data_IF_367436903380
#
_entry.id   IF_367436903380
#
_cell.length_a   1.000
_cell.length_b   1.000
_cell.length_c   1.000
_cell.angle_alpha   90.00
_cell.angle_beta   90.00
_cell.angle_gamma   90.00
#
_symmetry.space_group_name_H-M   'P 1'
#
loop_
_entity.id
_entity.type
_entity.pdbx_description
1 polymer ?
#
# COMPACT_ATOMS: atom_id res chain seq x y z
N UNK A 1 8.27 25.17 23.84
CA UNK A 1 6.66 24.15 23.91
C UNK A 1 7.02 23.42 22.64
N UNK A 2 7.55 22.01 22.49
CA UNK A 2 7.87 21.56 21.37
C UNK A 2 6.11 20.84 21.15
N UNK A 3 5.74 21.37 19.81
CA UNK A 3 4.31 20.88 19.45
C UNK A 3 4.34 19.34 19.59
N UNK A 4 3.86 18.82 19.67
CA UNK A 4 3.61 17.41 20.21
C UNK A 4 2.97 17.19 18.93
N UNK A 5 3.43 16.61 17.59
CA UNK A 5 2.68 16.25 16.37
C UNK A 5 1.46 15.22 16.55
N UNK A 6 0.58 16.15 16.09
CA UNK A 6 -0.53 15.23 16.09
C UNK A 6 -1.19 14.54 15.63
N UNK A 7 -1.36 13.35 16.25
CA UNK A 7 -1.78 11.95 15.74
C UNK A 7 -2.56 11.64 14.66
N UNK A 8 -1.91 10.70 13.99
CA UNK A 8 -1.98 10.21 12.59
C UNK A 8 -4.09 10.10 12.40
N UNK A 9 -4.62 10.57 11.46
CA UNK A 9 -5.89 10.02 11.01
C UNK A 9 -5.91 8.88 11.00
N UNK A 10 -6.29 8.20 11.70
CA UNK A 10 -6.28 6.31 11.13
C UNK A 10 -7.94 6.25 10.63
N UNK A 11 -7.19 5.74 9.22
CA UNK A 11 -8.88 5.19 8.45
C UNK A 11 -9.05 3.71 8.04
N UNK A 12 -10.09 2.99 7.79
CA UNK A 12 -10.03 2.31 7.75
C UNK A 12 -10.51 1.77 6.30
N UNK A 13 -9.75 1.16 5.07
CA UNK A 13 -9.96 0.81 3.67
C UNK A 13 -10.58 -0.60 3.39
N UNK A 14 -11.62 -0.81 2.57
CA UNK A 14 -12.10 -1.90 2.60
C UNK A 14 -10.94 -2.62 0.95
N UNK A 15 -9.91 -3.21 1.28
CA UNK A 15 -9.55 -3.69 0.20
C UNK A 15 -9.81 -5.48 -0.36
N UNK A 16 -9.45 -5.84 -1.61
CA UNK A 16 -9.85 -7.35 -1.95
C UNK A 16 -8.43 -7.67 -2.85
N UNK A 17 -7.88 -8.61 -2.04
CA UNK A 17 -6.62 -9.29 -2.36
C UNK A 17 -6.39 -9.79 -3.68
N UNK A 18 -5.81 -9.37 -4.61
CA UNK A 18 -5.54 -10.09 -6.03
C UNK A 18 -4.71 -11.19 -6.11
N UNK A 19 -5.30 -12.37 -6.44
CA UNK A 19 -4.32 -13.83 -6.49
C UNK A 19 -3.99 -13.79 -7.83
N UNK A 20 -2.78 -14.19 -8.11
CA UNK A 20 -1.98 -14.75 -8.86
C UNK A 20 -2.83 -15.76 -9.85
N UNK A 21 -3.36 -16.89 -8.90
CA UNK A 21 -4.21 -18.06 -9.28
C UNK A 21 -5.27 -17.72 -10.16
N UNK A 22 -5.25 -18.61 -11.88
CA UNK A 22 -6.36 -18.26 -12.28
C UNK A 22 -7.37 -19.42 -11.69
N UNK A 23 -8.68 -19.05 -11.56
CA UNK A 23 -9.74 -19.67 -10.98
C UNK A 23 -9.98 -20.77 -12.39
N UNK A 24 -9.30 -22.02 -12.28
CA UNK A 24 -10.04 -22.98 -13.13
C UNK A 24 -11.29 -23.10 -13.40
N UNK A 25 -12.29 -23.20 -14.49
CA UNK A 25 -13.27 -23.55 -15.01
C UNK A 25 -13.94 -24.80 -14.21
N UNK A 26 -15.37 -24.49 -13.46
CA UNK A 26 -15.83 -25.97 -13.06
C UNK A 26 -15.99 -26.28 -11.56
N UNK A 27 -16.97 -25.57 -11.21
CA UNK A 27 -17.84 -26.05 -9.65
C UNK A 27 -17.06 -25.62 -8.28
N UNK A 28 -16.29 -24.72 -8.45
CA UNK A 28 -16.15 -23.72 -7.38
C UNK A 28 -15.79 -22.23 -7.19
N UNK A 29 -16.74 -21.99 -8.30
CA UNK A 29 -17.29 -20.32 -7.91
C UNK A 29 -17.66 -20.28 -6.75
N UNK A 30 -18.34 -21.20 -5.93
CA UNK A 30 -18.84 -20.65 -4.37
C UNK A 30 -18.52 -21.22 -3.31
N UNK A 31 -17.09 -21.11 -3.40
CA UNK A 31 -15.72 -21.25 -2.14
C UNK A 31 -14.95 -20.79 -2.58
N UNK A 32 -14.42 -19.86 -3.42
CA UNK A 32 -13.50 -19.25 -3.52
C UNK A 32 -13.81 -17.97 -2.27
N UNK A 33 -13.55 -18.23 -1.68
CA UNK A 33 -13.51 -16.78 -0.37
C UNK A 33 -12.92 -15.95 -1.24
N UNK A 34 -13.33 -14.61 -1.62
CA UNK A 34 -12.34 -13.37 -2.12
C UNK A 34 -12.24 -12.59 -1.19
N UNK A 35 -10.73 -12.92 -0.33
CA UNK A 35 -10.28 -12.34 0.53
C UNK A 35 -10.46 -10.90 0.72
N UNK A 36 -11.50 -10.65 1.37
CA UNK A 36 -11.91 -9.01 1.54
C UNK A 36 -11.36 -8.53 3.14
N UNK A 37 -10.13 -7.88 2.75
CA UNK A 37 -9.58 -7.18 3.66
C UNK A 37 -10.03 -5.76 4.25
N UNK A 38 -10.20 -5.65 5.77
CA UNK A 38 -10.18 -4.05 6.55
C UNK A 38 -8.65 -3.21 6.67
N UNK A 39 -7.78 -3.11 5.86
CA UNK A 39 -6.38 -2.43 6.79
C UNK A 39 -7.01 -0.68 7.28
N UNK A 40 -6.24 -0.30 8.08
CA UNK A 40 -6.01 0.87 9.35
C UNK A 40 -4.68 1.53 8.44
N UNK A 41 -5.31 2.45 8.06
CA UNK A 41 -3.97 3.74 7.06
C UNK A 41 -4.06 4.80 7.98
N UNK A 42 -2.86 4.94 7.85
CA UNK A 42 -2.56 6.26 8.72
C UNK A 42 -1.93 7.76 7.53
N UNK A 43 -2.12 7.00 6.22
CA UNK A 43 -1.41 7.91 4.94
C UNK A 43 -1.03 7.38 3.51
N UNK A 44 -0.62 8.12 3.14
CA UNK A 44 -0.20 7.05 1.56
C UNK A 44 1.92 7.33 2.17
N UNK A 45 1.96 6.26 1.20
CA UNK A 45 3.58 6.02 0.97
C UNK A 45 3.59 6.71 -0.55
N UNK A 46 4.59 7.47 -0.98
CA UNK A 46 4.99 7.76 -2.68
C UNK A 46 6.47 6.89 -2.92
N UNK A 47 6.05 6.34 -3.14
CA UNK A 47 7.29 4.57 -3.43
C UNK A 47 7.77 5.41 -5.12
N UNK A 48 9.23 5.83 -4.89
CA UNK A 48 10.05 6.18 -6.43
C UNK A 48 10.69 4.92 -6.74
N UNK A 49 10.62 4.34 -7.86
CA UNK A 49 11.12 2.96 -8.62
C UNK A 49 12.66 3.77 -8.58
N UNK A 50 13.61 2.38 -8.43
CA UNK A 50 14.99 2.59 -8.75
C UNK A 50 15.34 2.87 -10.53
N UNK A 51 16.55 3.78 -10.71
CA UNK A 51 16.97 3.96 -11.92
C UNK A 51 17.21 2.37 -12.43
N UNK A 52 18.17 1.93 -11.46
CA UNK A 52 18.87 0.31 -11.56
C UNK A 52 18.45 -0.53 -11.53
N UNK A 53 18.14 -1.72 -11.93
CA UNK A 53 17.90 -2.75 -11.85
C UNK A 53 18.00 -3.69 -10.75
N UNK A 54 17.43 -3.79 -9.70
CA UNK A 54 17.75 -4.94 -8.32
C UNK A 54 17.81 -4.05 -7.28
N UNK A 55 17.93 -2.58 -7.26
CA UNK A 55 18.26 -1.38 -6.12
C UNK A 55 16.54 -1.43 -5.63
N UNK A 56 16.46 -0.90 -4.44
CA UNK A 56 15.14 -1.17 -3.52
C UNK A 56 14.35 0.50 -4.26
N UNK A 57 13.42 -0.03 -3.96
CA UNK A 57 12.17 1.08 -3.60
C UNK A 57 12.79 2.15 -3.08
N UNK A 58 12.67 3.41 -2.78
CA UNK A 58 13.02 5.19 -2.01
C UNK A 58 11.30 5.51 -1.55
N UNK A 59 11.47 5.13 -0.55
CA UNK A 59 10.44 6.04 0.20
C UNK A 59 10.89 7.36 0.88
N UNK A 60 10.47 8.68 0.90
CA UNK A 60 11.04 9.77 2.24
C UNK A 60 10.24 9.68 3.13
N UNK A 61 10.99 9.53 4.41
CA UNK A 61 10.02 9.60 5.91
C UNK A 61 10.15 10.87 6.30
N UNK A 62 9.10 10.81 7.28
CA UNK A 62 8.74 12.24 8.41
C UNK A 62 10.50 12.27 9.21
N UNK A 63 10.54 13.40 9.72
CA UNK A 63 11.83 13.65 10.62
C UNK A 63 11.70 12.87 11.96
N UNK A 64 10.78 12.25 11.98
CA UNK A 64 10.40 11.41 13.84
C UNK A 64 11.29 10.03 13.59
N UNK A 65 10.69 9.47 15.36
CA UNK A 65 11.23 7.83 14.93
C UNK A 65 10.67 7.02 14.69
N UNK A 66 9.81 6.86 13.42
CA UNK A 66 8.98 6.40 13.55
C UNK A 66 9.32 5.90 11.85
N UNK A 67 9.06 5.16 11.14
CA UNK A 67 9.28 4.69 9.76
C UNK A 67 7.51 4.98 9.28
N UNK A 68 7.65 6.61 9.50
CA UNK A 68 6.31 7.13 8.64
C UNK A 68 6.35 7.62 7.42
N UNK A 69 5.43 7.05 6.55
CA UNK A 69 6.08 7.98 5.36
C UNK A 69 5.67 9.49 5.25
N UNK A 70 6.39 10.18 4.48
CA UNK A 70 6.20 12.20 4.42
C UNK A 70 5.32 12.10 3.27
N UNK A 71 3.92 12.04 2.99
CA UNK A 71 3.19 12.25 2.18
C UNK A 71 2.22 13.34 2.29
N UNK A 72 1.35 14.07 1.52
CA UNK A 72 0.49 14.80 1.50
C UNK A 72 -0.54 14.22 1.94
N UNK A 73 -1.03 15.39 2.57
CA UNK A 73 -2.50 14.51 3.63
C UNK A 73 -3.91 14.34 2.35
N UNK A 74 -3.61 15.44 1.38
CA UNK A 74 -4.88 16.02 0.65
C UNK A 74 -4.68 14.54 -1.00
N UNK A 75 -5.80 13.98 -1.22
CA UNK A 75 -5.81 13.67 -3.33
C UNK A 75 -5.21 14.25 -3.81
N UNK A 76 -5.69 15.34 -3.55
CA UNK A 76 -5.41 16.41 -4.62
C UNK A 76 -3.44 16.62 -4.91
N UNK A 77 -2.91 16.78 -3.43
CA UNK A 77 -1.87 17.15 -3.36
C UNK A 77 -1.04 16.03 -4.19
N UNK A 78 -1.23 14.58 -3.52
CA UNK A 78 -0.88 13.56 -3.40
C UNK A 78 -0.74 13.54 -5.35
N UNK A 79 -1.97 13.86 -6.07
CA UNK A 79 -1.77 13.76 -7.59
C UNK A 79 -0.98 14.75 -8.18
N UNK A 80 -0.65 15.92 -7.52
CA UNK A 80 0.26 17.01 -7.72
C UNK A 80 1.64 16.56 -7.88
N UNK A 81 1.99 16.25 -6.90
CA UNK A 81 3.06 15.65 -6.25
C UNK A 81 3.31 14.38 -7.49
N UNK A 82 3.18 13.48 -6.92
CA UNK A 82 2.75 12.52 -8.50
C UNK A 82 3.38 13.17 -9.76
N UNK A 83 2.31 13.78 -10.17
CA UNK A 83 2.34 13.96 -11.41
C UNK A 83 3.79 15.15 -11.84
N UNK A 84 4.36 15.96 -10.60
CA UNK A 84 5.62 16.60 -10.58
C UNK A 84 7.13 15.46 -10.72
N UNK A 85 7.07 14.31 -9.81
CA UNK A 85 7.41 13.57 -9.76
C UNK A 85 8.40 12.81 -11.53
N UNK A 86 6.76 12.63 -12.38
CA UNK A 86 6.47 11.74 -13.32
C UNK A 86 7.24 12.68 -14.20
N UNK A 87 7.03 13.95 -14.57
CA UNK A 87 7.36 15.10 -15.58
C UNK A 87 9.14 15.34 -14.95
N UNK A 88 9.83 14.92 -14.00
CA UNK A 88 11.39 14.80 -13.89
C UNK A 88 11.53 13.50 -14.41
N UNK A 89 10.79 12.64 -15.09
CA UNK A 89 11.14 11.26 -15.14
C UNK A 89 11.20 10.43 -14.15
N UNK A 90 10.61 10.95 -13.16
CA UNK A 90 10.53 9.76 -11.77
C UNK A 90 9.39 8.85 -11.99
N UNK A 91 9.56 7.49 -12.07
CA UNK A 91 8.84 6.70 -12.04
C UNK A 91 8.23 6.82 -10.40
N UNK A 92 7.46 6.60 -10.11
CA UNK A 92 6.46 6.06 -9.03
C UNK A 92 5.45 5.70 -8.36
N UNK A 93 5.14 4.86 -7.62
CA UNK A 93 3.92 4.52 -7.22
C UNK A 93 3.13 5.05 -6.15
N UNK A 94 1.66 4.85 -5.77
CA UNK A 94 1.18 5.17 -4.09
C UNK A 94 0.85 4.18 -3.67
N UNK A 95 1.46 3.87 -2.29
CA UNK A 95 0.66 2.80 -1.39
C UNK A 95 0.01 3.46 -0.41
N UNK A 96 -0.58 2.52 0.61
CA UNK A 96 -1.20 3.07 1.47
C UNK A 96 -0.37 2.53 2.68
N UNK A 97 0.08 3.60 3.13
CA UNK A 97 0.77 3.34 5.17
C UNK A 97 -0.11 2.57 5.97
N UNK A 98 -0.12 1.72 6.38
CA UNK A 98 -0.63 0.90 7.73
C UNK A 98 -0.20 1.55 8.77
N UNK A 99 -1.12 1.19 10.03
CA UNK A 99 -1.11 1.04 11.53
C UNK A 99 0.32 0.42 11.69
N UNK A 100 1.02 1.39 12.53
CA UNK A 100 2.03 0.28 13.30
C UNK A 100 1.74 0.80 14.49
N UNK A 101 2.70 0.36 15.51
CA UNK A 101 2.58 0.07 16.95
C UNK A 101 2.73 1.51 17.63
N UNK A 102 3.77 2.29 16.77
CA UNK A 102 3.89 3.52 17.25
C UNK A 102 2.88 4.84 16.98
N UNK A 103 2.25 4.45 16.25
CA UNK A 103 0.98 5.27 15.75
C UNK A 103 -0.42 5.61 17.05
N UNK A 104 -0.41 4.07 17.59
CA UNK A 104 -1.21 4.04 18.87
C UNK A 104 -1.20 5.06 20.16
N UNK A 105 -1.38 5.85 20.13
CA UNK A 105 -1.38 7.22 20.94
C UNK A 105 -2.26 6.68 22.02
N UNK A 106 -2.17 6.21 22.53
CA UNK A 106 -3.15 5.74 24.14
C UNK A 106 -4.47 5.34 24.21
N UNK A 107 -5.07 5.93 23.18
CA UNK A 107 -6.95 5.92 23.19
C UNK A 107 -7.01 5.89 21.69
N UNK A 108 -8.12 4.37 21.68
CA UNK A 108 -8.51 4.33 20.47
C UNK A 108 -9.43 5.17 20.09
N UNK A 109 -9.32 5.85 18.97
CA UNK A 109 -10.59 6.12 18.37
C UNK A 109 -11.76 5.43 18.81
N UNK A 110 -13.08 5.94 19.81
CA UNK A 110 -14.37 5.38 19.59
C UNK A 110 -14.86 5.46 17.98
N UNK A 111 -15.12 4.16 17.42
CA UNK A 111 -15.47 3.56 16.72
C UNK A 111 -17.14 4.09 16.35
N UNK A 112 -17.61 4.87 15.60
CA UNK A 112 -18.93 4.97 15.80
C UNK A 112 -19.76 3.57 14.45
N UNK A 113 -20.25 2.81 15.28
CA UNK A 113 -20.08 0.97 14.50
C UNK A 113 -21.19 1.47 13.27
N UNK A 114 -22.27 2.62 13.29
CA UNK A 114 -23.18 2.94 12.96
C UNK A 114 -22.88 3.44 11.34
N UNK A 115 -22.02 4.53 11.29
CA UNK A 115 -21.19 4.98 10.10
C UNK A 115 -20.33 3.81 9.46
N UNK A 116 -19.71 2.85 10.32
CA UNK A 116 -19.05 1.97 9.92
C UNK A 116 -19.78 1.51 8.65
N UNK A 117 -20.74 0.72 9.44
CA UNK A 117 -21.52 -0.10 7.88
C UNK A 117 -22.16 0.28 6.89
N UNK A 118 -22.67 1.59 7.00
CA UNK A 118 -22.85 2.32 5.98
C UNK A 118 -22.15 2.81 4.81
N UNK A 119 -20.51 2.86 5.37
CA UNK A 119 -19.61 3.02 4.07
C UNK A 119 -19.37 2.06 3.39
N UNK A 120 -19.38 0.31 4.29
CA UNK A 120 -18.72 -0.50 3.79
C UNK A 120 -19.37 -0.77 2.16
N UNK A 121 -19.75 -0.20 1.41
CA UNK A 121 -20.11 -0.61 0.27
C UNK A 121 -19.85 0.05 -1.01
N UNK A 122 -19.06 1.11 -0.95
CA UNK A 122 -19.00 2.15 -2.01
C UNK A 122 -17.51 2.34 -2.60
N UNK A 123 -16.33 1.47 -2.34
CA UNK A 123 -15.02 1.21 -2.42
C UNK A 123 -14.43 0.22 -2.65
N UNK A 124 -14.55 -0.56 -3.65
CA UNK A 124 -13.63 -1.68 -3.27
C UNK A 124 -12.70 -0.98 -4.38
N UNK A 125 -11.31 -1.23 -3.31
CA UNK A 125 -10.59 -1.54 -3.92
C UNK A 125 -9.68 -2.48 -4.09
N UNK A 126 -8.84 -2.51 -4.90
CA UNK A 126 -7.55 -4.05 -4.97
C UNK A 126 -6.04 -4.02 -4.46
N UNK A 127 -5.39 -4.78 -3.93
CA UNK A 127 -4.22 -4.50 -3.97
C UNK A 127 -3.62 -5.78 -3.87
N UNK A 128 -2.31 -5.40 -4.38
CA UNK A 128 -1.28 -7.17 -4.46
C UNK A 128 -1.26 -7.89 -3.53
N UNK A 129 -0.65 -7.07 -2.54
CA UNK A 129 -0.53 -7.47 -0.95
C UNK A 129 0.74 -6.77 -0.12
N UNK A 130 1.14 -7.26 1.34
CA UNK A 130 1.49 -6.38 2.45
C UNK A 130 3.07 -6.19 1.36
N UNK A 131 3.14 -4.98 1.74
CA UNK A 131 4.92 -4.54 1.08
C UNK A 131 5.36 -4.21 2.39
N UNK A 132 6.41 -4.36 2.67
CA UNK A 132 7.38 -4.04 3.78
C UNK A 132 8.46 -2.70 3.62
N UNK A 133 7.66 -1.78 4.09
CA UNK A 133 8.83 -0.52 4.41
C UNK A 133 10.09 -0.74 5.29
N UNK A 134 10.85 -0.59 5.16
CA UNK A 134 12.36 -0.78 6.35
C UNK A 134 13.32 0.59 6.31
N UNK A 135 13.83 1.10 7.48
CA UNK A 135 14.45 1.92 7.58
C UNK A 135 15.77 1.42 7.93
N UNK A 136 17.24 1.87 7.30
CA UNK A 136 18.57 1.53 7.19
C UNK A 136 19.08 2.32 8.32
N UNK A 137 19.68 2.00 9.34
CA UNK A 137 20.12 3.11 10.19
C UNK A 137 21.00 3.30 9.56
N UNK A 138 21.38 4.76 9.85
CA UNK A 138 22.52 6.12 9.26
C UNK A 138 21.90 6.86 7.84
N UNK A 139 20.80 5.93 7.14
CA UNK A 139 19.98 7.39 6.71
C UNK A 139 18.64 7.75 7.06
N UNK A 140 19.34 8.99 7.36
CA UNK A 140 18.23 9.58 7.63
C UNK A 140 16.83 9.82 6.30
N UNK A 141 15.66 9.91 7.07
CA UNK A 141 14.55 10.41 6.10
C UNK A 141 14.72 9.31 4.69
N UNK A 142 15.12 8.36 4.45
CA UNK A 142 14.62 7.53 3.38
C UNK A 142 14.64 6.34 4.18
N UNK A 143 13.23 5.39 3.68
CA UNK A 143 12.69 4.35 3.59
C UNK A 143 12.80 3.42 2.30
N UNK A 144 13.22 2.35 2.33
CA UNK A 144 13.70 1.40 1.49
C UNK A 144 12.23 0.13 1.23
N UNK A 145 12.26 -0.06 0.31
CA UNK A 145 11.30 -1.54 0.00
C UNK A 145 12.29 -2.02 -1.09
N UNK A 146 12.28 -3.45 -1.28
CA UNK A 146 12.76 -4.13 -1.75
C UNK A 146 12.11 -4.55 -2.91
N UNK A 147 12.47 -4.55 -4.51
CA UNK A 147 11.99 -4.69 -5.46
C UNK A 147 11.16 -6.48 -5.31
N UNK A 148 10.39 -6.11 -6.94
CA UNK A 148 9.69 -7.28 -6.92
C UNK A 148 10.67 -8.34 -7.59
N UNK A 149 10.56 -9.74 -7.30
CA UNK A 149 11.39 -11.02 -7.83
C UNK A 149 11.39 -10.90 -9.24
N UNK A 150 10.12 -11.09 -9.63
CA UNK A 150 9.31 -10.75 -10.87
C UNK A 150 9.61 -9.94 -11.59
N UNK A 151 8.63 -8.80 -11.08
CA UNK A 151 8.02 -7.66 -11.90
C UNK A 151 8.76 -6.95 -11.59
N UNK A 152 9.48 -6.27 -12.54
CA UNK A 152 10.32 -4.97 -12.44
C UNK A 152 9.96 -3.70 -11.99
N UNK A 153 8.62 -3.42 -12.29
CA UNK A 153 8.07 -1.87 -11.77
C UNK A 153 6.93 -2.13 -10.38
N UNK A 154 7.59 -3.33 -9.92
CA UNK A 154 6.99 -3.53 -8.62
C UNK A 154 7.81 -3.73 -7.36
N UNK A 155 7.42 -3.16 -5.90
CA UNK A 155 7.86 -3.09 -5.18
C UNK A 155 7.35 -4.83 -4.57
N UNK A 156 8.44 -4.99 -3.68
CA UNK A 156 7.81 -6.55 -3.10
C UNK A 156 6.93 -6.32 -2.32
N UNK A 157 6.01 -7.36 -2.17
CA UNK A 157 4.50 -7.70 -1.34
C UNK A 157 4.78 -9.21 -1.10
N UNK A 158 4.19 -9.55 0.15
CA UNK A 158 3.08 -10.89 0.61
C UNK A 158 1.87 -10.99 0.55
N UNK A 159 1.90 -11.94 0.33
CA UNK A 159 -0.22 -12.39 0.08
C UNK A 159 -0.54 -12.38 0.97
N UNK A 160 0.30 -13.30 2.28
CA UNK A 160 0.31 -13.21 3.57
C UNK A 160 0.54 -12.29 4.91
N UNK A 161 -0.42 -11.67 5.57
CA UNK A 161 0.00 -10.60 6.81
C UNK A 161 0.75 -11.62 7.75
N UNK A 162 0.98 -13.13 8.00
CA UNK A 162 1.62 -13.45 8.61
C UNK A 162 3.31 -13.46 8.22
N UNK A 163 3.44 -13.86 6.65
CA UNK A 163 5.11 -13.30 6.04
C UNK A 163 5.44 -12.26 6.75
N UNK A 164 4.53 -11.45 6.73
CA UNK A 164 4.88 -9.55 6.64
C UNK A 164 4.78 -9.55 7.99
N UNK A 165 4.57 -10.16 9.59
CA UNK A 165 4.85 -10.43 10.92
C UNK A 165 6.49 -10.78 10.91
N UNK A 166 6.34 -11.87 10.20
CA UNK A 166 7.25 -12.73 10.61
C UNK A 166 8.47 -12.05 9.84
N UNK A 167 8.97 -11.59 8.84
CA UNK A 167 9.42 -10.53 8.31
C UNK A 167 9.88 -9.40 9.22
N UNK A 168 8.92 -8.69 9.51
CA UNK A 168 9.09 -7.40 9.87
C UNK A 168 9.63 -7.80 11.73
N UNK A 169 8.96 -8.90 12.52
CA UNK A 169 10.05 -9.49 13.44
C UNK A 169 11.81 -9.54 13.39
N UNK A 170 11.66 -10.48 12.06
CA UNK A 170 13.64 -10.50 11.49
C UNK A 170 14.52 -9.23 11.75
N UNK A 171 13.68 -8.43 11.05
CA UNK A 171 14.04 -7.03 10.76
C UNK A 171 14.05 -6.33 12.15
N UNK A 172 13.28 -6.25 12.50
CA UNK A 172 13.43 -5.83 14.15
C UNK A 172 14.72 -6.58 15.35
N UNK A 173 14.21 -7.67 15.36
CA UNK A 173 15.77 -8.23 15.73
C UNK A 173 16.74 -7.75 15.69
N UNK A 174 17.25 -7.46 14.23
CA UNK A 174 18.23 -6.67 13.84
C UNK A 174 18.64 -5.00 13.81
N UNK A 175 17.76 -4.33 14.51
CA UNK A 175 17.57 -3.06 14.96
C UNK A 175 17.21 -2.42 13.82
N UNK A 176 16.47 -3.06 12.86
CA UNK A 176 15.69 -2.26 11.40
C UNK A 176 14.49 -1.98 11.83
N UNK A 177 14.02 -0.80 11.96
CA UNK A 177 12.90 -0.26 11.92
C UNK A 177 12.23 -0.77 10.43
N UNK A 178 10.59 -1.04 10.64
CA UNK A 178 10.02 -1.33 9.67
C UNK A 178 8.44 -1.19 10.01
N UNK A 179 7.93 -0.83 8.43
CA UNK A 179 6.61 -0.53 8.49
C UNK A 179 5.90 -1.32 7.44
N UNK A 180 4.40 -1.76 7.38
CA UNK A 180 3.58 -2.25 6.69
C UNK A 180 3.13 -1.55 5.44
N UNK A 181 3.00 -1.63 4.47
CA UNK A 181 2.10 -1.11 3.27
C UNK A 181 1.30 -1.89 2.71
N UNK A 182 0.10 -1.47 2.74
CA UNK A 182 -0.86 -2.27 1.63
C UNK A 182 -0.86 -1.80 -0.15
N UNK A 183 -0.35 -2.02 -0.70
CA UNK A 183 0.08 -1.77 -2.30
C UNK A 183 -1.04 -2.14 -3.03
N UNK A 184 -1.81 -1.49 -3.03
CA UNK A 184 -2.78 -0.84 -3.98
C UNK A 184 -2.54 -0.85 -5.26
N UNK A 185 -3.37 -1.75 -6.16
CA UNK A 185 -3.32 -1.65 -7.76
C UNK A 185 -3.59 0.04 -8.34
N UNK A 186 -2.99 0.45 -9.43
CA UNK A 186 -3.08 1.56 -9.77
C UNK A 186 -3.48 1.77 -11.26
N UNK A 187 -4.36 2.81 -11.74
CA UNK A 187 -4.45 3.05 -13.10
C UNK A 187 -2.94 2.63 -14.08
N UNK A 188 -2.16 2.60 -14.12
CA UNK A 188 -1.45 2.67 -14.79
C UNK A 188 -1.07 1.12 -15.02
N UNK A 189 -1.07 0.35 -13.78
CA UNK A 189 -0.94 -1.41 -13.91
C UNK A 189 -2.37 -1.87 -14.73
N UNK A 190 -3.19 -1.62 -15.62
CA UNK A 190 -4.07 -1.89 -16.21
C UNK A 190 -3.73 -1.22 -18.23
N UNK A 191 -3.82 -2.16 -18.94
CA UNK A 191 -3.66 -2.11 -20.57
C UNK A 191 -5.11 -2.09 -20.61
N UNK A 192 -5.56 -1.28 -21.96
CA UNK A 192 -7.39 -1.66 -22.27
C UNK A 192 -6.68 -2.76 -23.33
N UNK A 193 -7.21 -3.56 -23.52
CA UNK A 193 -7.72 -4.59 -24.92
C UNK A 193 -8.52 -3.93 -25.45
N UNK A 194 -8.85 -4.67 -26.61
CA UNK A 194 -9.80 -4.52 -27.95
C UNK A 194 -11.29 -4.49 -27.83
N UNK A 195 -11.91 -5.04 -26.91
CA UNK A 195 -13.03 -5.07 -26.12
C UNK A 195 -13.39 -4.07 -25.34
N UNK A 196 -12.64 -2.98 -24.77
CA UNK A 196 -12.54 -1.90 -24.00
C UNK A 196 -12.50 -2.41 -22.43
N UNK A 197 -12.40 -3.94 -22.57
CA UNK A 197 -11.87 -4.80 -20.77
C UNK A 197 -10.33 -4.05 -20.22
N UNK A 198 -10.45 -4.11 -19.22
CA UNK A 198 -9.51 -3.38 -18.31
C UNK A 198 -8.57 -5.16 -18.45
N UNK A 199 -7.18 -5.00 -18.61
CA UNK A 199 -6.31 -5.95 -18.16
C UNK A 199 -5.68 -5.64 -17.08
N UNK A 200 -4.86 -6.20 -15.96
CA UNK A 200 -3.79 -5.86 -14.98
C UNK A 200 -2.66 -6.61 -16.49
N UNK A 201 -1.65 -5.81 -16.34
CA UNK A 201 -0.23 -6.01 -16.83
C UNK A 201 0.19 -7.55 -15.76
N UNK A 202 0.34 -7.33 -14.60
CA UNK A 202 0.76 -8.47 -13.86
C UNK A 202 0.13 -9.05 -12.71
N UNK A 203 -1.17 -9.10 -13.14
CA UNK A 203 -2.61 -10.56 -12.76
C UNK A 203 -3.29 -10.54 -13.92
N UNK A 204 -2.82 -11.42 -15.15
CA UNK A 204 -3.87 -11.01 -16.53
C UNK A 204 -4.91 -12.25 -16.63
N UNK A 205 -4.97 -12.95 -15.14
CA UNK A 205 -6.06 -14.03 -14.77
C UNK A 205 -6.73 -13.66 -13.73
N UNK A 206 -6.74 -12.32 -13.49
CA UNK A 206 -7.72 -12.10 -11.95
C UNK A 206 -9.25 -11.64 -12.34
N UNK A 207 -10.07 -12.26 -11.57
CA UNK A 207 -11.63 -11.75 -11.65
C UNK A 207 -11.93 -10.75 -11.85
N UNK A 208 -11.53 -9.94 -10.85
CA UNK A 208 -11.53 -8.52 -10.82
C UNK A 208 -10.57 -7.69 -10.94
N UNK A 209 -10.46 -6.71 -12.19
CA UNK A 209 -9.46 -5.70 -12.58
C UNK A 209 -9.82 -4.29 -12.54
N UNK A 210 -9.98 -3.87 -11.18
CA UNK A 210 -10.16 -2.44 -10.91
C UNK A 210 -9.34 -1.49 -10.41
N UNK A 211 -8.67 -0.65 -11.05
CA UNK A 211 -8.04 0.59 -10.39
C UNK A 211 -8.08 0.90 -9.06
N UNK A 212 -7.52 0.87 -7.69
CA UNK A 212 -7.96 1.31 -6.84
C UNK A 212 -8.60 2.93 -6.63
N UNK A 213 -7.83 3.87 -7.53
CA UNK A 213 -7.96 5.07 -7.94
C UNK A 213 -8.09 6.25 -6.62
N UNK A 214 -6.99 5.79 -6.10
CA UNK A 214 -6.99 7.06 -4.42
C UNK A 214 -7.78 7.32 -3.82
N UNK A 215 -9.19 6.17 -4.19
CA UNK A 215 -10.79 7.23 -3.19
C UNK A 215 -10.41 6.17 -2.23
N UNK A 216 -9.56 5.79 -1.72
CA UNK A 216 -9.20 5.75 -0.28
C UNK A 216 -8.72 6.60 0.81
N UNK A 217 -8.23 7.40 -0.03
CA UNK A 217 -7.63 9.01 0.17
C UNK A 217 -9.04 9.88 0.51
N UNK A 218 -8.42 11.13 1.67
CA UNK A 218 -10.03 11.84 2.03
C UNK A 218 -10.41 12.47 0.48
#
# INVERSE_FOLDING_TARGET
>A
MLDSPEPPAVKAIVARLVRDTPLTDGVAECQARVHVYRPLVVGAAILREPIERGDPWRVTLDAGPGVRPRAPASRAAIHAQVAALRRAGVACRVAAALVAPEDVVSTPPALDEEQVIRRTYRCRSEFYGWSLLYHVPGMPRIGFIEPHHTFRHLPSFFDSPLDLVDRSEFLARRGVRSRPLALLTQPEDFDRAADGTLVNRYVPHGTLRRPSRLGWLP
#
